data_IF_969908976555
#
_entry.id   IF_969908976555
#
_cell.length_a   1.000
_cell.length_b   1.000
_cell.length_c   1.000
_cell.angle_alpha   90.00
_cell.angle_beta   90.00
_cell.angle_gamma   90.00
#
_symmetry.space_group_name_H-M   'P 1'
#
loop_
_entity.id
_entity.type
_entity.pdbx_description
1 polymer ?
#
# COMPACT_ATOMS: atom_id res chain seq x y z
N UNK A 1 16.82 15.63 -4.23
CA UNK A 1 16.07 15.84 -3.06
C UNK A 1 14.82 16.36 -2.97
N UNK A 2 15.24 18.02 -3.35
CA UNK A 2 14.01 18.75 -3.65
C UNK A 2 12.31 17.72 -4.18
N UNK A 3 12.92 17.10 -5.36
CA UNK A 3 11.89 16.50 -6.40
C UNK A 3 11.18 15.32 -5.50
N UNK A 4 11.73 14.95 -4.56
CA UNK A 4 11.23 13.53 -3.85
C UNK A 4 10.70 14.19 -3.01
N UNK A 5 10.56 15.28 -2.21
CA UNK A 5 10.14 15.36 -1.20
C UNK A 5 8.54 16.46 -1.84
N UNK A 6 8.68 16.98 -3.04
CA UNK A 6 7.50 18.06 -4.04
C UNK A 6 6.66 16.51 -4.73
N UNK A 7 7.50 15.34 -4.84
CA UNK A 7 6.31 14.58 -5.06
C UNK A 7 5.42 13.43 -3.95
N UNK A 8 6.58 13.58 -3.20
CA UNK A 8 6.07 12.73 -1.91
C UNK A 8 5.22 13.44 -1.34
N UNK A 9 5.14 14.77 -1.06
CA UNK A 9 4.04 15.71 -0.47
C UNK A 9 3.13 16.06 -1.33
N UNK A 10 3.51 16.64 -2.68
CA UNK A 10 2.38 17.47 -3.13
C UNK A 10 1.23 16.42 -4.12
N UNK A 11 1.14 15.04 -4.13
CA UNK A 11 0.30 14.51 -4.66
C UNK A 11 -0.65 14.19 -3.32
N UNK A 12 -0.41 13.40 -1.81
CA UNK A 12 -0.93 13.67 -0.55
C UNK A 12 -2.10 14.82 -0.35
N UNK A 13 -0.89 16.05 0.00
CA UNK A 13 -1.72 17.23 -0.04
C UNK A 13 -2.77 17.59 -0.94
N UNK A 14 -3.07 17.36 -2.27
CA UNK A 14 -3.61 17.92 -3.66
C UNK A 14 -4.77 16.77 -2.95
N UNK A 15 -4.44 15.55 -2.63
CA UNK A 15 -5.59 14.81 -2.76
C UNK A 15 -6.29 14.80 -1.76
N UNK A 16 -6.15 15.57 -0.54
CA UNK A 16 -6.31 15.50 0.65
C UNK A 16 -7.53 17.03 0.70
N UNK A 17 -7.17 17.93 -0.06
CA UNK A 17 -7.60 19.05 -0.26
C UNK A 17 -8.94 18.63 -1.78
N UNK A 18 -8.78 18.30 -2.75
CA UNK A 18 -9.93 17.68 -3.71
C UNK A 18 -10.66 17.05 -3.05
N UNK A 19 -10.13 15.97 -2.40
CA UNK A 19 -11.20 14.97 -2.22
C UNK A 19 -11.83 14.60 -0.72
N UNK A 20 -10.32 15.42 0.19
CA UNK A 20 -10.92 15.27 1.44
C UNK A 20 -11.96 16.70 1.80
N UNK A 21 -11.24 17.42 1.70
CA UNK A 21 -12.02 19.37 1.63
C UNK A 21 -13.26 19.25 0.58
N UNK A 22 -12.65 18.72 -0.78
CA UNK A 22 -13.69 19.39 -1.89
C UNK A 22 -14.66 18.60 -2.00
N UNK A 23 -14.87 17.08 -2.05
CA UNK A 23 -16.16 15.97 -2.08
C UNK A 23 -16.49 15.91 -0.54
N UNK A 24 -15.62 16.18 0.10
CA UNK A 24 -15.89 15.30 1.66
C UNK A 24 -16.95 16.92 2.40
N UNK A 25 -16.88 18.39 1.64
CA UNK A 25 -18.09 19.58 2.03
C UNK A 25 -19.15 18.98 1.51
N UNK A 26 -19.23 18.22 0.68
CA UNK A 26 -20.34 17.89 -0.32
C UNK A 26 -21.11 16.71 0.17
N UNK A 27 -19.92 15.78 0.47
CA UNK A 27 -20.49 14.90 1.57
C UNK A 27 -21.12 14.83 2.85
N UNK A 28 -20.38 15.87 3.55
CA UNK A 28 -20.81 16.21 4.91
C UNK A 28 -22.31 16.86 5.06
N UNK A 29 -22.40 17.82 3.98
CA UNK A 29 -23.54 18.81 3.42
C UNK A 29 -24.92 17.76 3.30
N UNK A 30 -24.84 16.91 2.51
CA UNK A 30 -25.82 15.90 1.86
C UNK A 30 -26.09 15.14 3.28
N UNK A 31 -25.47 14.65 4.20
CA UNK A 31 -25.58 13.81 5.52
C UNK A 31 -26.08 14.09 6.57
N UNK A 32 -26.07 15.63 6.68
CA UNK A 32 -26.83 16.81 7.50
C UNK A 32 -25.48 16.64 8.53
N UNK A 33 -24.24 16.65 8.29
CA UNK A 33 -22.97 16.90 9.10
C UNK A 33 -22.59 15.66 9.54
N UNK A 34 -23.53 14.34 9.67
CA UNK A 34 -23.15 13.37 9.96
C UNK A 34 -21.98 12.26 9.25
N UNK A 35 -21.74 12.42 8.20
CA UNK A 35 -20.53 12.19 7.23
C UNK A 35 -20.75 10.89 6.65
N UNK A 36 -19.38 9.95 6.63
CA UNK A 36 -20.26 8.34 6.89
C UNK A 36 -19.47 7.27 7.51
N UNK A 37 -20.41 6.55 8.05
CA UNK A 37 -20.55 5.92 9.47
C UNK A 37 -20.01 6.57 10.68
N UNK A 38 -20.53 7.73 10.55
CA UNK A 38 -20.94 8.90 11.82
C UNK A 38 -19.29 9.32 11.81
N UNK A 39 -18.75 9.60 10.91
CA UNK A 39 -17.40 10.14 11.06
C UNK A 39 -17.38 11.59 9.69
N UNK A 40 -16.71 12.55 9.71
CA UNK A 40 -16.72 13.64 9.00
C UNK A 40 -15.84 12.61 7.53
N UNK A 41 -16.10 12.72 6.47
CA UNK A 41 -15.80 12.10 4.93
C UNK A 41 -14.07 12.36 4.67
N UNK A 42 -13.34 13.36 5.40
CA UNK A 42 -11.69 13.33 5.41
C UNK A 42 -10.95 12.18 6.38
N UNK A 43 -12.20 12.01 7.54
CA UNK A 43 -11.55 11.09 8.43
C UNK A 43 -11.86 9.58 7.90
N UNK A 44 -13.20 9.28 7.85
CA UNK A 44 -13.43 8.18 6.80
C UNK A 44 -12.54 7.78 5.38
N UNK A 45 -11.52 8.53 4.52
CA UNK A 45 -11.14 8.54 3.42
C UNK A 45 -9.76 8.09 4.12
N UNK A 46 -8.79 8.95 5.41
CA UNK A 46 -7.96 8.92 5.90
C UNK A 46 -7.01 7.45 5.92
N UNK A 47 -7.55 6.44 6.10
CA UNK A 47 -6.85 5.43 6.42
C UNK A 47 -6.49 4.48 4.99
N UNK A 48 -7.54 5.13 4.19
CA UNK A 48 -7.40 4.42 3.14
C UNK A 48 -6.56 5.08 2.39
N UNK A 49 -6.20 5.96 2.24
CA UNK A 49 -5.13 7.25 1.52
C UNK A 49 -3.58 6.78 2.22
N UNK A 50 -4.02 6.46 3.44
CA UNK A 50 -2.49 6.76 4.17
C UNK A 50 -2.20 4.94 3.84
N UNK A 51 -3.02 3.87 3.85
CA UNK A 51 -2.62 2.60 3.29
C UNK A 51 -2.17 3.15 1.66
N UNK A 52 -2.46 3.22 0.85
CA UNK A 52 -2.65 3.47 -0.63
C UNK A 52 -0.96 4.41 -0.83
N UNK A 53 -0.70 5.26 -0.08
CA UNK A 53 0.37 5.95 -0.21
C UNK A 53 1.78 5.13 0.59
N UNK A 54 1.34 3.85 1.52
CA UNK A 54 2.32 2.73 2.21
C UNK A 54 2.67 2.21 0.94
N UNK A 55 1.59 1.48 0.42
CA UNK A 55 1.51 0.47 -1.32
C UNK A 55 2.14 1.22 -2.02
N UNK A 56 1.74 2.29 -2.68
CA UNK A 56 2.87 2.98 -3.58
C UNK A 56 4.15 3.35 -3.28
N UNK A 57 4.61 3.66 -2.11
CA UNK A 57 6.15 3.74 -1.87
C UNK A 57 6.70 2.54 -1.96
N UNK A 58 6.24 1.22 -1.43
CA UNK A 58 7.38 0.48 -1.74
C UNK A 58 7.17 -0.01 -2.90
N UNK A 59 5.81 0.00 -3.92
CA UNK A 59 6.20 -0.51 -5.17
C UNK A 59 7.38 0.33 -6.48
N UNK A 60 7.80 1.58 -5.57
CA UNK A 60 8.32 2.18 -6.40
C UNK A 60 10.03 1.52 -6.13
N UNK A 61 10.58 0.85 -5.52
CA UNK A 61 11.57 0.17 -5.02
C UNK A 61 11.01 -1.14 -5.66
N UNK A 62 10.16 -1.94 -5.34
CA UNK A 62 10.17 -3.65 -5.93
C UNK A 62 9.95 -3.53 -7.69
N UNK A 63 9.53 -2.51 -8.79
CA UNK A 63 9.18 -2.54 -9.86
C UNK A 63 10.83 -2.35 -10.46
N UNK A 64 10.96 -1.21 -10.99
CA UNK A 64 11.76 -0.52 -11.93
C UNK A 64 13.51 -0.41 -11.18
N UNK A 65 13.80 -0.18 -10.14
CA UNK A 65 14.98 -0.42 -9.16
C UNK A 65 15.48 -1.71 -8.65
N UNK A 66 14.55 -2.85 -9.14
CA UNK A 66 14.68 -3.99 -8.88
C UNK A 66 15.22 -4.88 -10.02
N UNK A 67 14.50 -4.45 -11.16
CA UNK A 67 14.67 -4.95 -12.88
C UNK A 67 16.19 -4.39 -13.10
N UNK A 68 16.18 -2.87 -12.58
CA UNK A 68 17.53 -2.51 -12.43
C UNK A 68 18.76 -3.51 -12.58
N UNK A 69 18.71 -3.54 -11.25
CA UNK A 69 19.74 -4.78 -10.55
C UNK A 69 19.67 -6.12 -11.07
N UNK A 70 18.95 -6.82 -11.91
CA UNK A 70 18.60 -7.91 -12.58
C UNK A 70 19.45 -7.75 -14.19
N UNK A 71 18.65 -6.93 -14.83
CA UNK A 71 19.05 -6.61 -16.35
C UNK A 71 19.75 -5.44 -16.98
N UNK A 72 19.62 -4.21 -16.25
CA UNK A 72 20.72 -2.94 -16.86
C UNK A 72 21.92 -2.99 -16.10
N UNK A 73 21.95 -2.63 -14.82
CA UNK A 73 22.72 -2.74 -14.05
C UNK A 73 23.63 -4.08 -13.40
N UNK A 74 23.06 -5.00 -13.62
CA UNK A 74 23.18 -6.24 -13.28
C UNK A 74 23.86 -6.24 -12.01
N UNK A 75 23.81 -5.24 -11.09
CA UNK A 75 24.32 -4.96 -9.71
C UNK A 75 24.47 -6.42 -8.53
N UNK A 76 22.70 -7.16 -8.66
CA UNK A 76 22.91 -7.76 -8.25
C UNK A 76 23.57 -9.48 -8.61
N UNK A 77 23.77 -9.24 -9.77
CA UNK A 77 24.93 -10.58 -10.27
C UNK A 77 26.20 -10.30 -9.64
N UNK A 78 26.63 -9.45 -9.52
CA UNK A 78 28.04 -8.78 -8.95
C UNK A 78 28.71 -8.98 -7.67
N UNK A 79 27.05 -8.57 -6.33
CA UNK A 79 26.91 -8.64 -5.02
C UNK A 79 26.85 -10.54 -5.11
N UNK A 80 25.93 -11.20 -6.13
CA UNK A 80 25.86 -12.98 -5.34
C UNK A 80 27.26 -13.27 -5.50
N UNK A 81 28.08 -12.63 -6.95
CA UNK A 81 29.60 -12.74 -7.11
C UNK A 81 30.22 -13.05 -5.50
N UNK A 82 30.19 -12.34 -4.46
CA UNK A 82 30.62 -12.11 -3.13
C UNK A 82 30.30 -13.16 -1.92
N UNK A 83 30.54 -12.97 -0.61
CA UNK A 83 29.46 -13.50 0.23
C UNK A 83 28.47 -13.28 0.65
N UNK A 84 27.68 -12.70 -0.09
CA UNK A 84 26.17 -12.13 -0.04
C UNK A 84 25.42 -13.24 -0.88
N UNK A 85 24.38 -13.96 -0.17
CA UNK A 85 23.36 -14.75 -0.72
C UNK A 85 22.62 -14.27 -1.64
N UNK A 86 22.04 -14.79 -2.52
CA UNK A 86 20.62 -14.50 -3.74
C UNK A 86 19.75 -14.11 -2.47
N UNK A 87 19.42 -14.90 -1.26
CA UNK A 87 18.57 -14.73 -0.13
C UNK A 87 18.69 -12.99 0.70
N UNK A 88 20.09 -13.10 0.81
CA UNK A 88 19.96 -12.00 1.38
C UNK A 88 20.29 -10.48 0.28
N UNK A 89 20.35 -10.71 -0.71
CA UNK A 89 19.89 -9.73 -1.98
C UNK A 89 18.32 -9.47 -1.78
N UNK A 90 17.56 -10.43 -2.11
CA UNK A 90 15.92 -10.05 -1.75
C UNK A 90 15.48 -9.52 -0.59
N UNK A 91 16.46 -10.29 0.61
CA UNK A 91 16.10 -9.74 1.80
C UNK A 91 16.36 -8.01 1.82
N UNK A 92 17.34 -7.93 1.46
CA UNK A 92 18.01 -6.18 1.01
C UNK A 92 16.96 -5.20 0.26
N UNK A 93 16.93 -5.77 -0.58
CA UNK A 93 15.45 -5.31 -1.41
C UNK A 93 14.34 -5.04 -0.78
N UNK A 94 13.88 -5.72 0.09
CA UNK A 94 12.67 -5.84 0.95
C UNK A 94 12.60 -4.65 1.80
N UNK A 95 14.32 -4.83 2.53
CA UNK A 95 13.97 -3.57 3.72
C UNK A 95 14.48 -2.21 2.98
N UNK A 96 14.63 -2.11 1.78
CA UNK A 96 14.54 -0.60 1.50
C UNK A 96 13.34 -0.30 1.14
N UNK A 97 12.63 -0.94 0.55
CA UNK A 97 11.07 -0.75 0.09
C UNK A 97 10.51 -0.62 1.23
N UNK A 98 10.42 -1.59 1.71
CA UNK A 98 9.98 -0.80 3.61
C UNK A 98 9.99 0.17 4.48
N UNK A 99 11.32 0.52 4.05
CA UNK A 99 12.57 2.16 4.49
C UNK A 99 11.83 3.11 4.07
N UNK A 100 11.59 2.68 2.44
CA UNK A 100 11.24 3.79 1.37
C UNK A 100 9.58 4.05 1.51
N UNK A 101 8.77 2.89 2.02
CA UNK A 101 7.21 3.01 2.13
C UNK A 101 6.93 3.83 3.29
N UNK A 102 8.29 3.33 4.57
CA UNK A 102 7.32 3.67 5.84
C UNK A 102 8.36 5.41 6.06
N UNK A 103 8.95 5.96 4.96
CA UNK A 103 9.22 7.42 4.85
C UNK A 103 8.18 7.81 4.01
N UNK A 104 7.67 7.74 3.12
CA UNK A 104 6.23 7.81 2.42
C UNK A 104 5.29 7.46 2.64
N UNK A 105 5.15 6.87 3.77
CA UNK A 105 3.80 6.98 4.80
C UNK A 105 4.02 7.93 5.89
N UNK A 106 5.21 8.15 6.93
CA UNK A 106 5.02 8.93 7.92
C UNK A 106 4.86 10.49 7.22
N UNK A 107 5.69 10.86 5.50
CA UNK A 107 5.37 12.32 5.40
C UNK A 107 3.82 12.19 5.21
N UNK A 108 3.06 11.18 4.24
CA UNK A 108 1.33 11.24 4.15
C UNK A 108 0.44 11.09 5.67
N UNK A 109 1.39 10.52 6.79
CA UNK A 109 0.66 10.46 7.98
C UNK A 109 0.90 12.23 9.12
N UNK A 110 1.90 13.10 8.47
CA UNK A 110 2.27 14.24 9.33
C UNK A 110 0.81 14.84 8.52
N UNK A 111 0.85 15.06 7.23
CA UNK A 111 0.08 15.92 6.23
C UNK A 111 -1.25 15.62 7.07
N UNK A 112 -1.71 14.18 7.14
CA UNK A 112 -3.16 14.08 7.33
C UNK A 112 -3.27 14.54 9.05
N UNK A 113 -2.03 14.80 10.16
CA UNK A 113 -2.42 15.13 11.34
C UNK A 113 -3.02 16.76 11.27
N UNK A 114 -1.84 17.03 10.29
CA UNK A 114 -2.04 18.88 9.93
C UNK A 114 -3.59 19.23 9.22
N UNK A 115 -4.15 18.67 8.61
CA UNK A 115 -5.83 18.42 8.72
C UNK A 115 -6.44 17.89 9.60
N UNK A 116 -6.18 17.50 10.49
CA UNK A 116 -6.89 16.83 11.70
C UNK A 116 -7.69 15.67 11.10
N UNK A 117 -7.37 15.01 9.85
CA UNK A 117 -8.16 13.73 9.13
C UNK A 117 -7.82 12.60 10.52
N UNK A 118 -6.83 12.20 11.19
CA UNK A 118 -7.03 11.11 11.99
C UNK A 118 -6.24 12.18 13.50
N UNK A 119 -6.73 11.23 14.97
CA UNK A 119 -6.18 11.63 15.71
C UNK A 119 -4.85 11.33 16.41
N UNK A 120 -4.06 11.58 16.92
CA UNK A 120 -2.79 11.24 17.58
C UNK A 120 -2.47 10.32 17.98
N UNK A 121 -3.23 9.76 18.52
CA UNK A 121 -3.60 8.28 18.95
C UNK A 121 -3.61 7.03 18.13
N UNK A 122 -4.17 7.36 17.21
CA UNK A 122 -4.16 6.54 15.88
C UNK A 122 -2.88 6.30 15.24
N UNK A 123 -1.99 7.26 15.11
CA UNK A 123 -0.87 7.66 14.23
C UNK A 123 -0.11 5.72 14.44
N UNK A 124 0.56 5.08 15.80
CA UNK A 124 1.34 4.13 15.48
C UNK A 124 0.01 3.22 14.79
N UNK A 125 -0.85 2.64 15.35
CA UNK A 125 -2.03 1.52 14.99
C UNK A 125 -2.12 1.86 13.00
N UNK A 126 -2.37 2.97 12.12
CA UNK A 126 -2.54 2.93 11.10
C UNK A 126 -1.29 3.09 10.35
N UNK A 127 -0.06 3.35 10.96
CA UNK A 127 1.38 3.31 10.70
C UNK A 127 1.04 1.94 10.54
N UNK A 128 1.07 0.97 11.39
CA UNK A 128 1.08 -0.50 11.38
C UNK A 128 0.46 -1.57 10.32
N UNK A 129 -0.89 -1.17 10.31
CA UNK A 129 -1.72 -1.25 9.14
C UNK A 129 -1.38 -1.31 7.98
N UNK A 130 -1.08 -0.10 8.00
CA UNK A 130 -0.59 0.44 6.28
C UNK A 130 1.02 -0.30 5.72
N UNK A 131 1.58 -0.14 7.01
CA UNK A 131 2.88 -0.91 6.63
C UNK A 131 2.71 -2.29 6.58
N UNK A 132 1.78 -3.54 6.98
CA UNK A 132 1.45 -4.52 6.66
C UNK A 132 0.85 -4.79 5.72
N UNK A 133 0.30 -3.99 5.08
CA UNK A 133 -0.40 -4.10 3.87
C UNK A 133 0.84 -3.67 2.71
N UNK A 134 1.58 -2.66 2.54
CA UNK A 134 3.12 -2.60 1.92
C UNK A 134 4.13 -3.74 2.15
N UNK A 135 4.01 -4.41 3.04
CA UNK A 135 4.56 -5.44 2.94
C UNK A 135 4.65 -6.72 2.12
N UNK A 136 3.00 -6.94 2.44
CA UNK A 136 2.27 -8.05 2.21
C UNK A 136 2.31 -7.83 0.30
N UNK A 137 1.82 -6.68 -0.06
CA UNK A 137 1.52 -6.03 -1.34
C UNK A 137 3.27 -5.97 -2.07
N UNK A 138 3.93 -5.96 -1.44
CA UNK A 138 5.51 -5.62 -2.34
C UNK A 138 6.10 -6.89 -2.32
N UNK A 139 6.01 -7.95 -1.37
CA UNK A 139 6.02 -9.33 -1.47
C UNK A 139 5.86 -10.13 -2.40
N UNK A 140 4.59 -9.90 -2.63
CA UNK A 140 4.27 -10.51 -4.43
C UNK A 140 4.14 -9.59 -5.48
N UNK A 141 4.67 -8.39 -5.36
CA UNK A 141 5.39 -7.46 -6.25
C UNK A 141 6.84 -8.12 -6.78
N UNK A 142 7.31 -7.96 -5.57
CA UNK A 142 8.81 -8.74 -5.70
C UNK A 142 9.16 -9.70 -6.33
N UNK A 143 8.06 -10.75 -6.17
CA UNK A 143 7.97 -12.41 -6.45
C UNK A 143 7.88 -12.17 -8.27
N UNK A 144 7.06 -11.23 -8.47
CA UNK A 144 6.51 -11.11 -10.08
C UNK A 144 7.90 -10.14 -11.04
N UNK A 145 8.32 -9.25 -10.05
CA UNK A 145 9.55 -8.39 -10.83
C UNK A 145 10.55 -9.69 -10.65
N UNK A 146 11.00 -10.26 -9.97
CA UNK A 146 11.88 -11.72 -9.97
C UNK A 146 11.81 -12.04 -11.05
N UNK A 147 10.32 -12.28 -11.62
CA UNK A 147 10.30 -13.47 -12.82
C UNK A 147 10.58 -13.11 -13.96
N UNK A 148 10.31 -11.73 -14.10
CA UNK A 148 10.45 -10.45 -15.61
C UNK A 148 11.76 -10.51 -15.73
N UNK A 149 11.98 -11.38 -17.18
CA UNK A 149 13.61 -10.93 -18.12
C UNK A 149 13.65 -9.51 -18.66
N UNK A 150 12.68 -8.83 -18.83
CA UNK A 150 12.19 -7.54 -19.92
C UNK A 150 10.77 -7.30 -18.83
N UNK A 151 10.75 -6.07 -19.16
CA UNK A 151 9.29 -4.97 -18.98
C UNK A 151 9.06 -4.51 -20.16
N UNK A 152 8.22 -5.65 -20.62
CA UNK A 152 7.51 -5.08 -21.76
C UNK A 152 5.78 -4.42 -21.78
N UNK A 153 6.12 -3.43 -20.69
CA UNK A 153 5.22 -3.13 -20.41
C UNK A 153 4.18 -3.50 -19.10
N UNK A 154 4.74 -4.19 -18.52
CA UNK A 154 3.95 -5.25 -17.27
C UNK A 154 3.74 -4.42 -16.32
N UNK A 155 4.77 -3.54 -15.88
CA UNK A 155 4.45 -2.45 -15.14
C UNK A 155 3.37 -1.48 -14.63
N UNK A 156 3.50 -1.16 -16.26
CA UNK A 156 1.92 -0.10 -16.40
C UNK A 156 0.77 -1.05 -16.42
N UNK A 157 1.00 -1.89 -17.09
CA UNK A 157 -0.20 -2.73 -16.71
C UNK A 157 -0.89 -3.19 -15.71
N UNK A 158 -0.02 -3.36 -14.81
CA UNK A 158 -0.79 -3.86 -13.05
C UNK A 158 -0.91 -2.57 -12.89
N UNK A 159 0.28 -0.98 -13.19
CA UNK A 159 -0.41 -0.28 -12.18
C UNK A 159 -2.19 0.23 -12.63
N UNK A 160 -2.39 0.12 -13.58
CA UNK A 160 -3.79 0.18 -14.80
C UNK A 160 -5.13 -1.09 -14.05
N UNK A 161 -4.51 -2.17 -14.41
CA UNK A 161 -5.60 -3.21 -13.89
C UNK A 161 -5.64 -3.96 -12.89
N UNK A 162 -4.70 -3.70 -11.77
CA UNK A 162 -4.64 -4.19 -10.73
C UNK A 162 -4.56 -2.95 -9.41
N UNK A 163 -3.70 -2.51 -9.72
CA UNK A 163 -3.46 -1.13 -7.99
C UNK A 163 -4.88 0.31 -9.14
N UNK A 164 -5.04 0.48 -9.72
CA UNK A 164 -6.01 1.59 -9.94
C UNK A 164 -7.55 0.81 -9.57
N UNK A 165 -8.03 -0.49 -10.17
CA UNK A 165 -8.69 -1.24 -9.49
C UNK A 165 -8.80 -0.96 -8.31
N UNK A 166 -7.78 -1.29 -7.70
CA UNK A 166 -7.05 -2.19 -6.06
C UNK A 166 -7.89 -0.77 -5.31
N UNK A 167 -7.46 0.23 -5.71
CA UNK A 167 -7.56 1.88 -5.12
C UNK A 167 -9.20 2.26 -5.28
N UNK A 168 -9.83 1.74 -6.16
CA UNK A 168 -11.21 2.56 -6.27
C UNK A 168 -12.47 1.47 -5.70
N UNK A 169 -11.41 -0.06 -5.66
CA UNK A 169 -12.89 -0.81 -5.31
C UNK A 169 -12.56 -1.35 -3.81
N UNK A 170 -11.73 -0.74 -3.21
CA UNK A 170 -11.25 -1.44 -1.62
C UNK A 170 -11.92 -0.88 -0.50
N UNK A 171 -13.49 -0.24 -1.17
CA UNK A 171 -13.54 1.18 -0.03
C UNK A 171 -13.42 2.32 0.49
N UNK A 172 -12.34 2.56 -0.76
CA UNK A 172 -11.11 4.22 -0.18
C UNK A 172 -12.62 5.16 -0.21
N UNK A 173 -13.58 5.33 -0.92
CA UNK A 173 -14.03 6.71 -0.95
C UNK A 173 -15.84 6.44 -0.69
N UNK A 174 -15.97 4.76 -0.02
CA UNK A 174 -17.68 4.89 0.27
C UNK A 174 -17.55 3.08 0.53
N UNK A 175 -18.43 2.99 1.95
CA UNK A 175 -18.08 1.42 1.89
C UNK A 175 -18.59 0.23 0.91
N UNK A 176 -17.69 -0.70 1.24
CA UNK A 176 -17.27 -1.38 0.43
C UNK A 176 -19.24 -2.51 -0.25
N UNK A 177 -19.84 -2.30 0.93
CA UNK A 177 -21.20 -2.44 1.25
C UNK A 177 -22.30 -1.83 -0.22
N UNK A 178 -21.53 -0.73 0.06
CA UNK A 178 -22.59 0.00 -1.08
C UNK A 178 -22.39 -0.03 -2.06
N UNK A 179 -21.43 -1.13 -2.70
CA UNK A 179 -21.34 -1.17 -4.12
C UNK A 179 -21.96 -2.42 -4.70
N UNK A 180 -22.37 -2.57 -6.09
CA UNK A 180 -22.82 -3.68 -6.29
C UNK A 180 -22.24 -5.07 -6.30
N UNK A 181 -23.08 -6.15 -5.97
CA UNK A 181 -22.47 -7.08 -4.89
C UNK A 181 -21.44 -7.89 -6.09
N UNK A 182 -21.26 -8.23 -7.97
CA UNK A 182 -20.32 -8.08 -8.56
C UNK A 182 -19.12 -7.66 -8.37
N UNK A 183 -19.09 -6.58 -7.53
CA UNK A 183 -18.09 -5.80 -7.59
C UNK A 183 -17.09 -6.18 -6.21
N UNK A 184 -17.84 -6.37 -5.13
CA UNK A 184 -17.33 -6.48 -3.87
C UNK A 184 -16.04 -7.54 -3.60
N UNK A 185 -16.53 -8.28 -4.51
CA UNK A 185 -14.94 -9.74 -4.35
C UNK A 185 -13.95 -8.69 -4.82
N UNK A 186 -13.62 -8.33 -5.48
CA UNK A 186 -12.61 -6.86 -5.72
C UNK A 186 -11.89 -6.32 -4.80
N UNK A 187 -13.01 -5.82 -3.54
CA UNK A 187 -12.83 -5.10 -2.51
C UNK A 187 -12.04 -6.55 -1.50
N UNK A 188 -12.92 -7.61 -1.71
CA UNK A 188 -12.12 -8.78 -0.26
C UNK A 188 -11.14 -9.02 -0.88
N UNK A 189 -10.49 -9.43 -2.01
CA UNK A 189 -8.91 -9.78 -2.21
C UNK A 189 -8.46 -8.92 -2.75
N UNK A 190 -8.56 -7.47 -2.25
CA UNK A 190 -7.40 -6.22 -1.75
C UNK A 190 -6.83 -6.03 -0.77
N UNK A 191 -5.54 -6.55 -1.04
CA UNK A 191 -4.65 -5.97 0.28
C UNK A 191 -4.91 -4.64 0.81
N UNK A 192 -5.66 -3.55 0.38
CA UNK A 192 -5.50 -2.53 0.41
C UNK A 192 -7.09 -2.35 1.40
N UNK A 193 -8.36 -3.26 0.83
CA UNK A 193 -9.40 -3.19 1.52
C UNK A 193 -9.18 -3.80 3.35
N UNK A 194 -8.46 -4.74 2.98
CA UNK A 194 -7.84 -5.52 4.36
C UNK A 194 -7.30 -4.60 5.41
N UNK A 195 -5.88 -3.76 5.14
CA UNK A 195 -5.73 -2.48 5.69
C UNK A 195 -6.59 -1.14 5.95
N UNK A 196 -7.47 -1.06 5.46
CA UNK A 196 -8.96 0.08 5.49
C UNK A 196 -9.21 -0.18 6.65
N UNK A 197 -9.96 -1.33 6.43
CA UNK A 197 -10.89 -2.26 7.68
C UNK A 197 -10.06 -2.32 8.84
N UNK A 198 -8.69 -2.51 9.15
CA UNK A 198 -8.01 -2.44 10.24
C UNK A 198 -7.70 -0.95 10.83
N UNK A 199 -7.52 -0.48 9.64
CA UNK A 199 -7.29 1.04 9.52
C UNK A 199 -8.73 2.00 10.27
N UNK A 200 -9.41 1.89 10.12
CA UNK A 200 -10.74 2.28 10.28
C UNK A 200 -11.30 1.89 11.97
N UNK A 201 -11.49 0.40 11.82
CA UNK A 201 -11.54 0.08 13.20
C UNK A 201 -10.52 0.82 14.18
N UNK A 202 -9.13 0.90 13.93
CA UNK A 202 -8.14 1.23 15.18
C UNK A 202 -8.21 2.66 15.13
N UNK A 203 -8.21 3.60 14.45
CA UNK A 203 -8.62 5.16 14.70
C UNK A 203 -9.96 5.74 15.24
N UNK A 204 -11.01 5.23 14.56
CA UNK A 204 -12.01 5.79 14.99
C UNK A 204 -13.38 4.81 15.60
N UNK A 205 -12.86 3.34 15.89
CA UNK A 205 -13.55 2.68 16.52
C UNK A 205 -14.60 1.88 15.49
N UNK A 206 -14.71 2.29 14.15
CA UNK A 206 -15.50 1.43 13.32
C UNK A 206 -15.98 -0.08 13.71
N UNK A 207 -17.11 -0.71 13.93
CA UNK A 207 -17.20 -1.74 14.23
C UNK A 207 -16.73 -3.05 13.68
N UNK A 208 -16.52 -3.58 13.68
CA UNK A 208 -15.95 -5.24 12.55
C UNK A 208 -16.85 -6.21 13.33
N UNK A 209 -17.57 -7.60 12.32
CA UNK A 209 -17.73 -7.99 12.76
C UNK A 209 -16.76 -8.91 13.89
N UNK A 210 -17.65 -10.29 14.36
CA UNK A 210 -16.92 -11.08 15.28
C UNK A 210 -15.34 -11.88 14.62
N UNK A 211 -14.20 -11.67 15.36
CA UNK A 211 -13.01 -12.55 14.75
C UNK A 211 -12.43 -11.58 13.26
N UNK A 212 -13.89 -10.60 12.40
CA UNK A 212 -13.14 -10.03 11.43
C UNK A 212 -11.70 -9.40 11.33
N UNK A 213 -11.00 -8.45 12.44
CA UNK A 213 -10.23 -8.08 12.80
C UNK A 213 -8.81 -8.77 12.41
N UNK A 214 -8.56 -10.43 13.37
CA UNK A 214 -7.77 -11.69 13.19
C UNK A 214 -7.48 -11.58 11.26
N UNK A 215 -8.88 -11.64 11.13
CA UNK A 215 -9.28 -12.42 9.19
C UNK A 215 -8.52 -11.50 8.64
N UNK A 216 -8.62 -9.83 8.58
CA UNK A 216 -7.52 -9.05 8.20
C UNK A 216 -6.20 -8.82 8.27
N UNK A 217 -6.08 -9.09 9.44
CA UNK A 217 -4.24 -8.73 10.29
C UNK A 217 -3.38 -10.18 9.46
N UNK A 218 -4.75 -11.55 9.58
CA UNK A 218 -3.80 -13.10 9.19
C UNK A 218 -3.70 -12.97 7.69
N UNK A 219 -5.16 -12.38 6.89
CA UNK A 219 -4.57 -11.82 5.49
C UNK A 219 -3.40 -11.17 4.72
N UNK A 220 -2.78 -9.79 5.67
CA UNK A 220 -1.81 -9.31 4.91
C UNK A 220 -0.79 -10.08 5.46
N UNK A 221 -0.83 -10.65 6.77
CA UNK A 221 0.55 -11.73 6.70
C UNK A 221 1.11 -12.44 6.50
N UNK A 222 0.19 -13.46 5.78
CA UNK A 222 0.18 -14.46 4.67
C UNK A 222 0.08 -14.36 3.77
N UNK A 223 0.00 -13.25 3.14
CA UNK A 223 -0.12 -12.80 1.94
C UNK A 223 2.16 -12.49 1.51
N UNK A 224 2.03 -11.50 2.94
CA UNK A 224 4.02 -11.08 2.82
C UNK A 224 4.39 -12.32 2.73
N UNK A 225 4.32 -13.49 4.21
CA UNK A 225 4.75 -14.63 3.98
C UNK A 225 5.11 -15.44 2.97
N UNK A 226 3.61 -15.79 2.19
CA UNK A 226 3.55 -16.51 1.12
C UNK A 226 4.31 -16.01 -0.24
N UNK A 227 4.27 -14.66 -0.06
CA UNK A 227 4.92 -14.01 -1.08
C UNK A 227 6.70 -13.86 -1.04
N UNK A 228 6.81 -14.03 -0.09
CA UNK A 228 8.62 -13.98 0.22
C UNK A 228 8.74 -15.62 0.12
N UNK A 229 7.89 -16.55 0.39
CA UNK A 229 8.35 -17.74 0.11
C UNK A 229 8.78 -18.17 -1.65
N UNK A 230 7.93 -17.44 -2.35
CA UNK A 230 8.05 -17.34 -4.00
C UNK A 230 9.09 -16.24 -4.25
N UNK A 231 9.59 -15.21 -3.46
CA UNK A 231 10.72 -14.12 -3.76
C UNK A 231 11.89 -15.38 -3.73
N UNK A 232 12.24 -16.01 -2.60
CA UNK A 232 13.46 -16.48 -2.63
C UNK A 232 14.06 -17.23 -3.47
N UNK A 233 12.92 -18.27 -3.90
CA UNK A 233 13.35 -19.31 -4.80
C UNK A 233 13.59 -18.98 -6.35
N UNK A 234 13.06 -17.69 -6.55
CA UNK A 234 13.31 -16.79 -7.68
C UNK A 234 14.81 -15.99 -7.80
N UNK A 235 15.16 -15.63 -7.08
CA UNK A 235 16.28 -14.75 -6.42
C UNK A 235 17.17 -15.31 -7.06
N UNK A 236 17.21 -17.48 -6.18
CA UNK A 236 18.53 -17.87 -6.44
C UNK A 236 18.44 -18.70 -7.86
N UNK A 237 17.32 -18.71 -8.39
CA UNK A 237 17.64 -19.39 -9.76
C UNK A 237 17.89 -18.18 -10.79
N UNK A 238 17.70 -16.89 -10.76
CA UNK A 238 17.88 -15.74 -11.26
C UNK A 238 19.38 -15.79 -11.45
N UNK A 239 19.98 -15.92 -10.61
CA UNK A 239 21.64 -15.31 -9.44
C UNK A 239 22.43 -16.61 -10.02
N UNK A 240 21.54 -17.72 -10.26
CA UNK A 240 22.74 -18.85 -10.74
C UNK A 240 23.04 -19.51 -12.21
N UNK A 241 21.92 -18.54 -13.03
CA UNK A 241 22.77 -18.26 -14.69
C UNK A 241 23.48 -17.53 -15.10
#
# INVERSE_FOLDING_TARGET
MGSVLAFGLGNPILYLISVGLGIGALVDANTGGGGILGVPYIQFVAPALLASAAIQGVMDEVTFPTMDGFVWDKLFFAINATSVSARQIADGVMIVALGRGLFTTLMYLGVLLAFGAVPFTSVIPLLLSSMLAAWGWSSVMLAITARLERDEGYFALIGRFVIAPMFLFSGTFYPLEQMPIYLQPLGWISPLWHSVQLGRHLSYGMELADGMFFVHLAYLAIMGIVGMRFVYPKFKERLSR
#
